data_IF_875545181797
#
_entry.id   IF_875545181797
#
_cell.length_a   1.000
_cell.length_b   1.000
_cell.length_c   1.000
_cell.angle_alpha   90.00
_cell.angle_beta   90.00
_cell.angle_gamma   90.00
#
_symmetry.space_group_name_H-M   'P 1'
#
loop_
_entity.id
_entity.type
_entity.pdbx_description
1 polymer ?
#
# COMPACT_ATOMS: atom_id res chain seq x y z
N UNK A 1 12.63 19.60 21.35
CA UNK A 1 11.25 19.24 21.08
C UNK A 1 10.99 17.59 20.60
N UNK A 2 10.19 17.01 21.16
CA UNK A 2 9.72 15.45 20.81
C UNK A 2 9.03 15.49 19.94
N UNK A 3 9.35 15.35 18.56
CA UNK A 3 7.92 14.76 17.86
C UNK A 3 7.50 13.67 17.95
N UNK A 4 5.67 13.63 18.45
CA UNK A 4 5.61 12.91 18.96
C UNK A 4 4.70 12.16 17.29
N UNK A 5 5.74 11.58 17.00
CA UNK A 5 5.22 10.49 15.56
C UNK A 5 3.81 9.50 16.14
N UNK A 6 2.97 9.90 15.39
CA UNK A 6 1.94 9.51 15.26
C UNK A 6 1.80 8.15 14.33
N UNK A 7 1.39 6.79 15.49
CA UNK A 7 1.21 5.44 14.72
C UNK A 7 -0.02 4.85 14.56
N UNK A 8 0.06 4.89 13.00
CA UNK A 8 -1.48 4.18 12.20
C UNK A 8 -0.87 2.85 12.05
N UNK A 9 -2.14 1.15 11.55
CA UNK A 9 -1.94 0.70 11.03
C UNK A 9 -1.95 0.58 9.85
N UNK A 10 -1.60 0.03 8.93
CA UNK A 10 -2.49 0.29 7.34
C UNK A 10 -3.12 -1.17 7.01
N UNK A 11 -4.52 -1.42 6.64
CA UNK A 11 -4.41 -2.69 5.72
C UNK A 11 -5.36 -2.58 4.46
N UNK A 12 -4.98 -3.65 3.42
CA UNK A 12 -5.22 -3.53 2.47
C UNK A 12 -3.70 -4.84 1.72
N UNK A 13 -4.04 -4.25 0.57
CA UNK A 13 -3.18 -5.22 -0.67
C UNK A 13 -1.95 -4.63 -0.69
N UNK A 14 -0.45 -5.48 -0.47
CA UNK A 14 0.68 -5.61 -0.60
C UNK A 14 1.47 -6.07 -2.32
N UNK A 15 1.86 -5.46 -2.87
CA UNK A 15 2.24 -6.16 -4.24
C UNK A 15 3.89 -5.72 -4.00
N UNK A 16 4.48 -6.51 -4.93
CA UNK A 16 6.28 -6.40 -5.61
C UNK A 16 6.22 -4.45 -6.13
N UNK A 17 7.35 -4.56 -6.20
CA UNK A 17 8.02 -3.42 -6.99
C UNK A 17 7.65 -3.60 -8.10
N UNK A 18 7.97 -4.87 -8.95
CA UNK A 18 7.97 -5.54 -10.13
C UNK A 18 6.39 -5.47 -10.58
N UNK A 19 5.32 -5.68 -9.89
CA UNK A 19 3.70 -5.81 -10.30
C UNK A 19 3.48 -3.88 -9.70
N UNK A 20 3.66 -3.89 -9.51
CA UNK A 20 3.50 -2.22 -9.35
C UNK A 20 3.84 -1.17 -10.18
N UNK A 21 5.33 -1.78 -10.79
CA UNK A 21 5.84 -1.07 -12.26
C UNK A 21 5.11 -1.22 -13.28
N UNK A 22 5.10 -2.78 -13.84
CA UNK A 22 3.89 -3.02 -14.82
C UNK A 22 2.64 -2.48 -14.52
N UNK A 23 1.99 -2.34 -13.69
CA UNK A 23 0.91 -1.77 -13.09
C UNK A 23 0.81 -0.51 -14.12
N UNK A 24 2.12 0.66 -13.56
CA UNK A 24 1.92 1.73 -13.64
C UNK A 24 2.42 2.13 -15.29
N UNK A 25 3.25 0.83 -16.10
CA UNK A 25 3.22 0.94 -17.52
C UNK A 25 2.07 0.72 -18.05
N UNK A 26 0.96 -0.28 -18.24
CA UNK A 26 -0.04 -0.42 -18.03
C UNK A 26 -0.96 0.83 -18.24
N UNK A 27 -0.90 1.53 -17.23
CA UNK A 27 -1.95 3.00 -16.94
C UNK A 27 -1.37 4.11 -18.22
N UNK A 28 -0.13 4.16 -18.22
CA UNK A 28 0.78 5.34 -18.86
C UNK A 28 1.43 5.05 -20.26
N UNK A 29 1.01 3.86 -20.52
CA UNK A 29 1.79 3.37 -21.62
C UNK A 29 3.10 3.48 -22.36
N UNK A 30 4.03 3.62 -21.22
CA UNK A 30 5.18 3.90 -21.32
C UNK A 30 5.83 2.75 -20.13
N UNK A 31 7.24 2.11 -20.25
CA UNK A 31 7.74 1.12 -19.23
C UNK A 31 8.34 1.90 -18.23
N UNK A 32 8.42 1.21 -17.03
CA UNK A 32 8.72 2.02 -15.53
C UNK A 32 9.63 1.13 -15.27
N UNK A 33 10.76 1.15 -14.48
CA UNK A 33 11.86 0.38 -13.99
C UNK A 33 11.32 0.14 -12.36
N UNK A 34 10.97 -0.65 -11.14
CA UNK A 34 11.15 -0.83 -10.01
C UNK A 34 11.14 0.33 -9.39
N UNK A 35 12.30 0.76 -9.69
CA UNK A 35 13.11 1.91 -8.62
C UNK A 35 12.22 3.60 -8.89
N UNK A 36 11.56 3.32 -9.54
CA UNK A 36 10.91 4.87 -10.34
C UNK A 36 9.57 4.94 -9.20
N UNK A 37 10.29 5.13 -7.73
CA UNK A 37 9.01 4.84 -6.50
C UNK A 37 8.16 6.14 -7.05
N UNK A 38 8.68 7.20 -7.23
CA UNK A 38 8.09 8.35 -6.74
C UNK A 38 6.34 8.74 -8.16
N UNK A 39 7.06 8.27 -9.45
CA UNK A 39 6.30 8.01 -10.72
C UNK A 39 5.24 7.17 -10.58
N UNK A 40 6.09 5.93 -10.47
CA UNK A 40 4.75 4.73 -9.69
C UNK A 40 3.87 4.76 -9.33
N UNK A 41 4.23 5.52 -7.61
CA UNK A 41 3.08 5.98 -6.96
C UNK A 41 2.60 6.93 -7.63
N UNK A 42 2.53 8.23 -7.76
CA UNK A 42 1.68 9.17 -8.37
C UNK A 42 0.94 8.44 -9.58
N UNK A 43 0.92 7.74 -10.36
CA UNK A 43 0.73 7.30 -11.55
C UNK A 43 -0.47 6.30 -11.12
N UNK A 44 -0.13 5.19 -10.28
CA UNK A 44 -1.41 4.97 -9.71
C UNK A 44 -2.25 5.29 -8.65
N UNK A 45 -1.58 6.05 -7.64
CA UNK A 45 -2.53 6.83 -6.74
C UNK A 45 -3.79 7.35 -7.48
N UNK A 46 -3.51 8.29 -8.64
CA UNK A 46 -4.91 8.32 -9.58
C UNK A 46 -5.91 7.19 -9.79
N UNK A 47 -5.40 6.28 -10.21
CA UNK A 47 -6.35 4.85 -10.55
C UNK A 47 -6.80 4.34 -9.20
N UNK A 48 -6.34 4.73 -7.95
CA UNK A 48 -6.84 4.03 -6.50
C UNK A 48 -7.93 4.99 -5.99
N UNK A 49 -7.24 6.34 -5.95
CA UNK A 49 -8.49 7.16 -5.49
C UNK A 49 -9.87 7.71 -5.65
N UNK A 50 -10.27 7.03 -6.87
CA UNK A 50 -11.98 6.71 -6.69
C UNK A 50 -12.64 6.27 -6.24
N UNK A 51 -11.71 4.75 -5.14
CA UNK A 51 -11.92 3.97 -4.38
C UNK A 51 -12.11 4.45 -3.51
N UNK A 52 -12.09 5.88 -2.85
CA UNK A 52 -11.46 6.38 -1.37
C UNK A 52 -9.99 5.47 -0.84
N UNK A 53 -9.36 4.90 -1.95
CA UNK A 53 -8.00 4.07 -1.00
C UNK A 53 -6.41 5.10 -1.31
N UNK A 54 -6.19 4.87 -0.55
CA UNK A 54 -4.37 5.02 -0.80
C UNK A 54 -3.13 4.19 -1.89
N UNK A 55 -2.05 4.84 -2.00
CA UNK A 55 -1.04 3.66 -2.70
C UNK A 55 0.36 4.61 -1.88
N UNK A 56 1.09 3.48 -1.22
CA UNK A 56 2.42 4.08 -0.92
C UNK A 56 3.35 3.15 -0.65
N UNK A 57 4.72 3.30 -0.87
CA UNK A 57 5.72 2.26 -0.91
C UNK A 57 5.56 1.99 0.77
N UNK A 58 6.13 0.67 0.97
CA UNK A 58 6.14 0.65 2.73
C UNK A 58 7.56 -0.69 2.65
N UNK A 59 7.86 -0.88 4.03
CA UNK A 59 9.43 -1.39 4.15
C UNK A 59 10.14 -0.62 4.63
N UNK A 60 10.87 -1.04 5.56
CA UNK A 60 12.11 -0.55 6.10
C UNK A 60 13.73 -0.71 5.96
N UNK A 61 13.60 -1.89 4.94
CA UNK A 61 14.88 -2.28 4.27
C UNK A 61 14.57 -2.29 2.93
N UNK A 62 15.72 -2.19 1.91
CA UNK A 62 15.53 -2.52 0.70
C UNK A 62 15.01 -3.65 0.02
N UNK A 63 14.94 -4.79 0.65
CA UNK A 63 14.65 -6.34 0.54
C UNK A 63 13.16 -6.23 1.08
N UNK A 64 12.61 -5.99 1.69
CA UNK A 64 11.04 -5.01 2.25
C UNK A 64 10.47 -4.20 1.85
N UNK A 65 10.88 -3.88 0.60
CA UNK A 65 10.55 -2.51 -0.15
C UNK A 65 9.44 -3.08 -1.11
N UNK A 66 7.93 -2.62 -1.09
CA UNK A 66 7.10 -2.94 -1.79
C UNK A 66 6.00 -1.98 -1.49
N UNK A 67 4.99 -1.99 -2.48
CA UNK A 67 3.70 -0.93 -2.39
C UNK A 67 2.42 -1.99 -2.03
N UNK A 68 1.61 -1.01 -1.26
CA UNK A 68 0.48 -1.09 -0.42
C UNK A 68 -0.37 -0.48 -1.26
N UNK A 69 -1.76 -0.93 -1.44
CA UNK A 69 -3.01 -0.18 -1.73
C UNK A 69 -3.82 -0.43 -0.15
N UNK A 70 -3.83 0.59 0.32
CA UNK A 70 -4.31 1.17 1.56
C UNK A 70 -5.77 1.20 1.38
N UNK A 71 -6.54 0.65 1.98
CA UNK A 71 -8.44 0.45 1.81
C UNK A 71 -8.74 0.89 3.88
N UNK A 72 -7.55 0.90 4.74
CA UNK A 72 -8.27 0.67 5.51
C UNK A 72 -6.67 1.64 6.57
N UNK A 73 -6.54 2.69 7.64
CA UNK A 73 -6.33 3.09 7.83
C UNK A 73 -6.67 3.65 9.41
N UNK A 74 -6.15 3.26 10.39
CA UNK A 74 -6.17 3.59 11.28
C UNK A 74 -5.11 4.28 12.38
N UNK A 75 -5.88 4.77 13.29
CA UNK A 75 -4.69 5.63 13.93
C UNK A 75 -4.66 4.40 15.22
N UNK A 76 -3.45 4.37 16.00
CA UNK A 76 -2.90 3.95 17.20
C UNK A 76 -2.57 4.52 18.22
N UNK A 77 -3.26 5.45 19.39
CA UNK A 77 -2.90 6.53 20.18
C UNK A 77 -2.16 5.77 20.98
N UNK A 78 -1.90 4.81 21.63
CA UNK A 78 -1.16 4.62 22.84
C UNK A 78 -0.36 3.23 22.12
N UNK A 79 0.19 3.22 20.99
CA UNK A 79 0.99 2.45 20.53
C UNK A 79 2.77 2.14 21.29
N UNK A 80 2.96 1.08 21.82
CA UNK A 80 3.98 0.98 21.93
C UNK A 80 4.99 0.11 20.83
N UNK A 81 6.19 0.11 20.55
CA UNK A 81 6.73 -0.78 19.74
C UNK A 81 6.82 -2.61 19.84
N UNK A 82 7.03 -2.88 21.20
CA UNK A 82 6.95 -3.80 21.61
C UNK A 82 5.14 -5.13 21.46
N UNK A 83 4.34 -3.43 21.28
CA UNK A 83 2.70 -4.46 21.48
C UNK A 83 2.88 -5.01 19.65
N UNK A 84 2.07 -6.10 20.53
CA UNK A 84 1.54 -6.98 18.72
C UNK A 84 0.33 -6.06 18.43
N UNK A 85 1.35 -5.66 16.87
CA UNK A 85 -0.09 -4.87 16.07
C UNK A 85 -1.28 -5.92 15.24
N UNK A 86 -2.41 -5.32 16.19
CA UNK A 86 -3.43 -5.86 15.95
C UNK A 86 -3.96 -6.16 14.38
N UNK A 87 -4.56 -7.64 13.64
CA UNK A 87 -4.22 -7.47 12.49
C UNK A 87 -6.09 -7.00 11.91
N UNK A 88 -6.20 -6.76 10.88
CA UNK A 88 -7.50 -6.80 10.04
C UNK A 88 -8.18 -7.83 9.64
N UNK A 89 -8.68 -7.97 9.21
CA UNK A 89 -9.20 -9.43 8.37
C UNK A 89 -10.20 -8.74 7.54
N UNK A 90 -10.36 -9.08 6.27
CA UNK A 90 -10.75 -8.57 4.80
C UNK A 90 -12.21 -8.82 5.08
N UNK A 91 -12.71 -7.42 4.43
CA UNK A 91 -14.01 -7.02 4.88
C UNK A 91 -14.54 -6.38 2.86
N UNK A 92 -15.40 -5.98 3.41
CA UNK A 92 -16.65 -5.41 1.58
C UNK A 92 -15.42 -4.58 0.98
N UNK A 93 -14.50 -3.25 1.58
CA UNK A 93 -13.66 -2.51 1.17
C UNK A 93 -12.60 -3.22 1.05
N UNK A 94 -11.77 -4.19 0.94
CA UNK A 94 -10.85 -5.08 0.65
C UNK A 94 -11.48 -6.32 -0.40
N UNK A 95 -12.60 -6.41 -0.51
CA UNK A 95 -13.42 -6.74 -1.99
C UNK A 95 -13.34 -6.21 -3.13
N UNK A 96 -13.57 -4.55 -2.72
CA UNK A 96 -13.01 -3.69 -3.58
C UNK A 96 -12.00 -3.64 -4.58
N UNK A 97 -10.87 -4.03 -3.81
CA UNK A 97 -9.88 -3.89 -3.72
C UNK A 97 -9.19 -4.97 -4.80
N UNK A 98 -9.33 -6.11 -4.33
CA UNK A 98 -9.29 -7.12 -5.26
C UNK A 98 -9.80 -6.86 -6.78
N UNK A 99 -11.34 -6.63 -7.03
CA UNK A 99 -11.55 -6.48 -8.07
C UNK A 99 -10.72 -5.35 -8.80
N UNK A 100 -10.19 -4.47 -7.96
CA UNK A 100 -8.81 -3.02 -8.88
C UNK A 100 -7.84 -3.51 -8.92
N UNK A 101 -7.33 -4.40 -8.52
CA UNK A 101 -6.22 -4.96 -8.79
C UNK A 101 -6.32 -6.14 -9.90
N UNK A 102 -7.30 -7.10 -9.78
CA UNK A 102 -7.54 -8.05 -10.97
C UNK A 102 -8.30 -6.90 -12.06
N UNK A 103 -8.61 -6.06 -12.35
CA UNK A 103 -8.88 -4.90 -13.86
C UNK A 103 -7.56 -4.40 -13.99
N UNK A 104 -6.73 -4.32 -12.94
CA UNK A 104 -5.20 -3.99 -13.60
C UNK A 104 -4.34 -4.81 -14.13
N UNK A 105 -4.83 -6.13 -13.92
CA UNK A 105 -3.77 -6.78 -14.13
C UNK A 105 -2.61 -7.55 -13.00
N UNK A 106 -2.60 -6.95 -12.29
CA UNK A 106 -2.29 -7.43 -11.04
C UNK A 106 -2.85 -8.75 -9.82
N UNK A 107 -1.90 -9.63 -10.27
CA UNK A 107 -2.47 -11.01 -9.49
C UNK A 107 -1.77 -12.03 -8.30
N UNK A 108 -0.43 -11.21 -8.29
CA UNK A 108 0.38 -11.59 -6.88
C UNK A 108 0.52 -10.21 -6.21
N UNK A 109 -0.70 -10.33 -4.50
CA UNK A 109 -0.66 -9.68 -3.93
C UNK A 109 -1.13 -10.45 -2.68
N UNK A 110 -0.47 -9.68 -1.26
CA UNK A 110 -0.91 -10.71 -0.23
C UNK A 110 -2.00 -9.17 0.31
N UNK A 111 -2.98 -9.48 1.01
CA UNK A 111 -3.23 -8.89 2.38
C UNK A 111 -2.90 -9.01 3.69
N UNK A 112 -2.26 -7.52 3.97
CA UNK A 112 -1.33 -7.72 4.89
C UNK A 112 -1.87 -6.56 5.84
N UNK A 113 -1.63 -6.05 7.66
CA UNK A 113 -1.28 -5.39 8.29
C UNK A 113 -0.16 -4.55 8.46
N UNK A 114 0.11 -3.65 7.76
CA UNK A 114 1.57 -2.57 8.39
C UNK A 114 1.55 -1.65 9.45
N UNK A 115 1.93 -1.57 10.10
CA UNK A 115 2.57 -0.73 11.43
C UNK A 115 2.97 0.68 10.41
N UNK A 116 2.60 1.97 10.72
CA UNK A 116 3.44 3.12 10.20
C UNK A 116 3.54 3.99 11.56
N UNK A 117 4.86 4.83 11.27
CA UNK A 117 5.51 5.95 11.79
C UNK A 117 4.90 7.51 10.95
N UNK A 118 4.15 8.31 11.21
CA UNK A 118 4.08 9.20 10.26
C UNK A 118 4.33 10.54 11.35
#
# INVERSE_FOLDING_TARGET
MASSTKHFRWGGYVISLEAAADWASRISGITFRPRQYLVIQRTIQTQVHPFKAGFKLIGETWEELAFMVIMRSERLPNYKKNDPLPQFEEGEREAMAKQLLERAGVTDYVFRTVHMGI
#
